data_IF_836127979454
#
_entry.id   IF_836127979454
#
_cell.length_a   1.000
_cell.length_b   1.000
_cell.length_c   1.000
_cell.angle_alpha   90.00
_cell.angle_beta   90.00
_cell.angle_gamma   90.00
#
_symmetry.space_group_name_H-M   'P 1'
#
loop_
_entity.id
_entity.type
_entity.pdbx_description
1 polymer ?
#
# COMPACT_ATOMS: atom_id res chain seq x y z
N UNK A 1 1.22 -14.54 11.33
CA UNK A 1 1.06 -13.07 10.63
C UNK A 1 1.44 -13.77 9.55
N UNK A 2 0.62 -13.55 8.15
CA UNK A 2 1.62 -14.43 6.71
C UNK A 2 2.18 -12.51 5.84
N UNK A 3 2.91 -13.38 5.19
CA UNK A 3 3.45 -12.25 4.09
C UNK A 3 4.03 -13.09 3.45
N UNK A 4 3.74 -12.33 1.67
CA UNK A 4 3.66 -12.94 0.58
C UNK A 4 5.19 -12.01 0.07
N UNK A 5 6.06 -12.56 -0.48
CA UNK A 5 7.06 -11.98 -0.84
C UNK A 5 7.48 -11.92 -2.16
N UNK A 6 7.65 -11.17 -3.18
CA UNK A 6 7.65 -10.74 -4.59
C UNK A 6 9.02 -10.21 -4.83
N UNK A 7 9.92 -10.78 -5.48
CA UNK A 7 11.24 -10.03 -6.07
C UNK A 7 11.30 -10.17 -7.41
N UNK A 8 11.98 -8.99 -8.13
CA UNK A 8 11.93 -9.37 -9.64
C UNK A 8 13.22 -10.06 -9.37
N UNK A 9 13.16 -10.90 -10.77
CA UNK A 9 14.26 -11.79 -11.12
C UNK A 9 15.42 -11.28 -11.15
N UNK A 10 16.61 -11.90 -10.73
CA UNK A 10 17.87 -11.73 -10.79
C UNK A 10 18.17 -10.55 -9.41
N UNK A 11 16.98 -10.23 -8.71
CA UNK A 11 17.26 -9.60 -7.84
C UNK A 11 18.77 -9.30 -6.38
N UNK A 12 19.04 -8.32 -6.76
CA UNK A 12 19.99 -8.15 -5.47
C UNK A 12 19.70 -8.29 -4.07
N UNK A 13 20.70 -8.52 -2.80
CA UNK A 13 20.68 -9.26 -1.80
C UNK A 13 19.41 -8.17 -1.01
N UNK A 14 20.01 -6.63 -1.32
CA UNK A 14 19.32 -5.41 -1.00
C UNK A 14 18.43 -4.80 -1.90
N UNK A 15 17.20 -4.58 -1.27
CA UNK A 15 16.17 -3.90 -2.36
C UNK A 15 15.73 -2.60 -2.01
N UNK A 16 14.95 -2.01 -2.72
CA UNK A 16 13.70 -0.68 -2.20
C UNK A 16 12.68 -1.69 -2.15
N UNK A 17 11.45 -1.44 -0.81
CA UNK A 17 10.70 -2.43 -0.92
C UNK A 17 9.55 -1.59 -0.54
N UNK A 18 8.41 -2.36 -1.58
CA UNK A 18 6.89 -1.90 -1.25
C UNK A 18 5.92 -2.66 0.05
N UNK A 19 5.75 -2.30 0.66
CA UNK A 19 4.89 -3.24 1.88
C UNK A 19 3.35 -2.62 1.07
N UNK A 20 2.86 -4.13 0.46
CA UNK A 20 1.84 -3.89 0.21
C UNK A 20 0.46 -4.52 0.73
N UNK A 21 -0.72 -3.59 1.02
CA UNK A 21 -2.33 -3.71 1.39
C UNK A 21 -2.99 -3.63 0.39
N UNK A 22 -4.10 -5.44 0.34
CA UNK A 22 -4.70 -5.59 -1.36
C UNK A 22 -5.77 -4.28 -0.97
N UNK A 23 -6.71 -4.48 -1.96
CA UNK A 23 -7.82 -3.99 -1.48
C UNK A 23 -8.86 -5.22 -1.50
N UNK A 24 -10.06 -4.94 -1.56
CA UNK A 24 -11.50 -5.35 -1.17
C UNK A 24 -12.75 -5.07 -0.14
N UNK A 25 -12.67 -4.00 -0.04
CA UNK A 25 -13.77 -3.47 0.92
C UNK A 25 -13.29 -4.07 2.59
N UNK A 26 -12.09 -4.24 2.88
CA UNK A 26 -11.72 -4.89 4.21
C UNK A 26 -12.78 -6.55 4.24
N UNK A 27 -13.14 -6.90 3.09
CA UNK A 27 -14.46 -8.41 3.48
C UNK A 27 -13.62 -9.41 2.34
N UNK A 28 -13.00 -8.43 1.37
CA UNK A 28 -11.98 -9.99 0.12
C UNK A 28 -10.82 -9.11 -0.53
N UNK A 29 -10.38 -9.78 -0.70
CA UNK A 29 -9.36 -9.48 -1.23
C UNK A 29 -8.32 -10.82 -0.99
N UNK A 30 -6.66 -10.48 -1.08
CA UNK A 30 -5.82 -11.76 -0.94
C UNK A 30 -4.62 -11.59 -1.96
N UNK A 31 -3.70 -12.88 -1.18
CA UNK A 31 -2.39 -12.70 -2.59
C UNK A 31 -3.14 -13.20 -3.55
N UNK A 32 -3.94 -14.20 -4.15
CA UNK A 32 -4.41 -14.88 -5.05
C UNK A 32 -5.04 -13.77 -6.07
N UNK A 33 -6.23 -12.73 -5.40
CA UNK A 33 -6.31 -12.09 -6.33
C UNK A 33 -5.55 -10.56 -6.51
N UNK A 34 -4.66 -10.85 -6.09
CA UNK A 34 -3.56 -9.20 -6.36
C UNK A 34 -2.06 -10.00 -6.85
N UNK A 35 -1.81 -10.97 -7.12
CA UNK A 35 -0.70 -11.93 -7.62
C UNK A 35 -0.19 -11.16 -8.98
N UNK A 36 -1.09 -11.07 -10.12
CA UNK A 36 -0.32 -10.06 -11.07
C UNK A 36 0.00 -9.47 -10.68
N UNK A 37 -0.60 -8.29 -10.09
CA UNK A 37 -0.55 -6.70 -9.93
C UNK A 37 0.79 -7.04 -9.11
N UNK A 38 1.15 -7.46 -7.99
CA UNK A 38 1.92 -7.87 -7.21
C UNK A 38 3.53 -8.19 -8.00
N UNK A 39 3.41 -8.84 -8.77
CA UNK A 39 5.08 -9.50 -9.94
C UNK A 39 4.78 -8.15 -10.97
N UNK A 40 3.56 -7.57 -11.42
CA UNK A 40 3.74 -6.51 -12.28
C UNK A 40 4.87 -5.24 -11.96
N UNK A 41 3.79 -4.75 -10.24
CA UNK A 41 5.15 -3.76 -10.05
C UNK A 41 6.51 -4.00 -9.05
N UNK A 42 6.69 -5.31 -8.81
CA UNK A 42 7.54 -5.87 -8.48
C UNK A 42 8.87 -5.87 -9.90
N UNK A 43 8.38 -6.01 -11.04
CA UNK A 43 8.71 -6.40 -12.67
C UNK A 43 9.38 -4.83 -12.45
N UNK A 44 7.99 -4.06 -12.90
CA UNK A 44 8.54 -2.46 -13.48
C UNK A 44 8.89 -1.43 -12.25
N UNK A 45 8.77 -1.78 -11.19
CA UNK A 45 9.69 -0.97 -9.99
C UNK A 45 10.66 -1.63 -9.79
N UNK A 46 11.31 -2.24 -10.07
CA UNK A 46 12.18 -2.77 -9.98
C UNK A 46 12.55 -2.92 -8.53
N UNK A 47 11.76 -3.30 -7.46
CA UNK A 47 11.55 -3.11 -6.07
C UNK A 47 11.04 -4.93 -5.84
N UNK A 48 11.24 -4.79 -4.14
CA UNK A 48 10.81 -6.20 -3.57
C UNK A 48 9.31 -5.41 -3.09
N UNK A 49 8.62 -6.58 -3.35
CA UNK A 49 6.74 -6.48 -2.75
C UNK A 49 6.53 -7.22 -1.78
N UNK A 50 6.30 -6.72 -0.79
CA UNK A 50 5.68 -7.66 0.54
C UNK A 50 4.52 -7.32 0.71
N UNK A 51 3.56 -7.87 0.85
CA UNK A 51 2.14 -8.41 0.77
C UNK A 51 1.78 -8.47 1.86
N UNK A 52 0.97 -7.76 2.99
CA UNK A 52 0.34 -8.29 3.98
C UNK A 52 -0.79 -9.05 4.02
N UNK A 53 -0.58 -10.40 4.49
CA UNK A 53 -2.09 -10.56 5.18
C UNK A 53 -3.01 -10.41 6.02
N UNK A 54 -3.93 -9.30 6.03
CA UNK A 54 -4.76 -8.90 7.22
C UNK A 54 -5.77 -9.82 7.20
N UNK A 55 -6.10 -9.51 8.37
CA UNK A 55 -8.03 -10.28 8.95
C UNK A 55 -8.63 -9.29 8.09
N UNK A 56 -10.03 -9.75 7.95
CA UNK A 56 -11.01 -9.86 6.92
C UNK A 56 -12.25 -9.60 7.70
N UNK A 57 -13.49 -8.58 7.80
CA UNK A 57 -14.45 -8.79 8.14
C UNK A 57 -15.16 -9.81 7.63
N UNK A 58 -16.78 -10.43 7.37
CA UNK A 58 -17.31 -9.82 9.36
C UNK A 58 -16.51 -10.65 10.18
N UNK A 59 -15.71 -11.58 10.00
CA UNK A 59 -14.98 -12.76 11.19
C UNK A 59 -13.80 -11.85 12.06
N UNK A 60 -13.47 -10.55 11.40
CA UNK A 60 -12.73 -9.45 12.15
C UNK A 60 -13.08 -8.60 11.48
N UNK A 61 -13.99 -7.62 12.55
CA UNK A 61 -13.85 -6.38 12.23
C UNK A 61 -12.92 -5.00 12.63
N UNK A 62 -13.36 -3.90 12.83
CA UNK A 62 -12.66 -2.82 12.78
C UNK A 62 -12.10 -2.70 14.05
N UNK A 63 -11.08 -2.41 14.28
CA UNK A 63 -9.25 -2.71 13.58
C UNK A 63 -8.86 -3.30 13.33
N UNK A 64 -9.26 -4.25 13.28
CA UNK A 64 -8.50 -5.75 13.41
C UNK A 64 -7.43 -5.54 11.69
N UNK A 65 -8.09 -5.40 10.54
CA UNK A 65 -7.61 -4.86 9.43
C UNK A 65 -6.25 -3.86 9.14
N UNK A 66 -6.48 -3.39 10.40
CA UNK A 66 -5.52 -1.72 10.47
C UNK A 66 -4.49 -2.18 11.76
N UNK A 67 -4.52 -2.91 12.56
CA UNK A 67 -3.89 -3.41 13.60
C UNK A 67 -2.88 -4.45 12.78
N UNK A 68 -3.31 -5.71 11.96
CA UNK A 68 -2.59 -6.00 11.14
C UNK A 68 -1.62 -5.69 9.91
N UNK A 69 -2.31 -4.84 9.98
CA UNK A 69 -1.85 -3.68 8.76
C UNK A 69 0.01 -2.92 9.15
N UNK A 70 -0.53 -2.52 10.16
CA UNK A 70 1.23 -1.86 11.22
C UNK A 70 1.84 -3.06 11.94
N UNK A 71 1.41 -3.77 12.08
CA UNK A 71 1.90 -4.73 12.78
C UNK A 71 2.89 -5.54 11.62
N UNK A 72 2.49 -5.70 9.94
CA UNK A 72 3.06 -5.79 9.14
C UNK A 72 4.27 -5.30 8.95
N UNK A 73 4.20 -3.81 8.72
CA UNK A 73 5.18 -3.20 8.54
C UNK A 73 6.30 -2.99 9.69
N UNK A 74 6.15 -3.47 11.23
CA UNK A 74 6.90 -2.97 11.83
C UNK A 74 7.66 -4.18 11.80
N UNK A 75 6.64 -5.94 11.29
CA UNK A 75 7.74 -6.65 11.21
C UNK A 75 8.67 -6.98 10.06
N UNK A 76 7.96 -6.25 8.95
CA UNK A 76 9.07 -6.03 7.73
C UNK A 76 10.27 -5.01 8.06
N UNK A 77 10.25 -3.74 8.94
CA UNK A 77 10.85 -3.33 9.49
C UNK A 77 12.05 -3.55 10.13
N UNK A 78 11.34 -4.89 11.41
CA UNK A 78 12.40 -5.24 12.50
C UNK A 78 13.15 -6.33 11.59
N UNK A 79 12.36 -6.80 10.54
CA UNK A 79 13.55 -8.37 10.17
C UNK A 79 13.75 -7.99 8.64
N UNK A 80 14.33 -6.52 8.24
CA UNK A 80 14.22 -5.90 6.69
C UNK A 80 15.68 -6.54 6.60
N UNK A 81 17.21 -6.60 7.31
CA UNK A 81 18.07 -7.51 7.01
C UNK A 81 17.80 -8.81 6.54
N UNK A 82 17.22 -9.91 7.10
CA UNK A 82 16.71 -11.18 6.81
C UNK A 82 15.56 -11.13 5.50
N UNK A 83 15.33 -10.08 5.23
CA UNK A 83 14.53 -10.11 4.25
C UNK A 83 14.91 -9.22 2.88
N UNK A 84 16.38 -8.68 2.88
CA UNK A 84 16.54 -8.18 1.96
C UNK A 84 16.27 -6.46 1.57
N UNK A 85 15.49 -6.14 2.83
CA UNK A 85 15.02 -4.57 2.90
C UNK A 85 15.58 -3.81 3.18
N UNK A 86 15.71 -2.54 2.26
CA UNK A 86 16.05 -1.81 2.27
C UNK A 86 15.31 -0.75 3.48
N UNK A 87 16.08 -0.80 4.92
CA UNK A 87 15.27 0.49 5.84
C UNK A 87 15.19 2.15 5.54
N UNK A 88 15.58 2.15 4.35
CA UNK A 88 15.75 3.97 4.54
C UNK A 88 14.55 3.94 3.13
N UNK A 89 14.53 2.83 1.81
CA UNK A 89 13.36 2.95 0.91
C UNK A 89 12.18 2.02 1.22
N UNK A 90 11.22 2.58 2.44
CA UNK A 90 10.34 1.19 2.50
C UNK A 90 9.54 2.44 1.94
N UNK A 91 8.57 1.41 1.15
CA UNK A 91 7.15 2.40 0.72
C UNK A 91 6.05 1.60 1.04
N UNK A 92 4.67 2.47 1.53
CA UNK A 92 3.47 1.58 1.74
C UNK A 92 2.55 1.93 0.85
N UNK A 93 2.13 0.96 0.21
CA UNK A 93 1.37 1.11 -0.74
C UNK A 93 -0.16 0.23 -0.69
N UNK A 94 -1.07 0.61 -1.70
CA UNK A 94 -2.39 -0.11 -1.36
C UNK A 94 -2.98 0.64 -2.55
N UNK A 95 -4.26 -0.72 -2.53
CA UNK A 95 -5.80 0.14 -3.44
C UNK A 95 -6.78 -0.43 -2.38
N UNK A 96 -7.52 1.07 -3.43
CA UNK A 96 -8.81 0.69 -2.19
C UNK A 96 -9.01 0.76 -0.95
N UNK A 97 -9.33 -0.31 -0.04
CA UNK A 97 -9.29 -0.36 1.08
C UNK A 97 -8.14 -0.63 1.46
N UNK A 98 -6.99 -1.14 1.09
CA UNK A 98 -5.63 -1.15 1.25
C UNK A 98 -4.83 0.12 1.12
N UNK A 99 -5.44 1.03 0.05
CA UNK A 99 -5.06 2.26 0.25
C UNK A 99 -5.14 3.06 1.46
N UNK A 100 -6.22 2.70 1.80
CA UNK A 100 -6.84 3.16 3.10
C UNK A 100 -6.23 2.47 4.30
N UNK A 101 -5.29 1.41 4.46
CA UNK A 101 -4.00 0.67 5.13
C UNK A 101 -3.05 1.48 5.10
N UNK A 102 -3.01 1.73 4.34
CA UNK A 102 -1.34 2.17 3.87
C UNK A 102 -1.48 3.82 4.33
N UNK A 103 -2.06 4.52 4.35
CA UNK A 103 -2.67 5.74 5.44
C UNK A 103 -2.46 5.80 6.61
N UNK A 104 -3.23 5.06 6.73
CA UNK A 104 -3.67 4.57 8.22
C UNK A 104 -2.46 4.30 9.08
N UNK A 105 -1.89 3.36 8.53
CA UNK A 105 -0.26 2.86 9.15
C UNK A 105 0.28 3.79 9.53
N UNK A 106 0.94 4.68 7.84
CA UNK A 106 2.02 5.60 8.08
C UNK A 106 1.51 7.05 9.30
N UNK A 107 -0.09 7.14 9.51
CA UNK A 107 -0.32 7.99 10.67
C UNK A 107 0.26 7.58 11.71
N UNK A 108 -0.19 6.17 11.99
CA UNK A 108 -0.42 5.30 13.32
C UNK A 108 1.42 5.34 13.81
N UNK A 109 2.52 4.83 13.03
CA UNK A 109 3.69 4.83 12.81
C UNK A 109 3.92 6.31 13.46
N UNK A 110 3.68 7.43 12.94
CA UNK A 110 4.07 8.48 13.12
C UNK A 110 3.58 9.17 14.39
N UNK A 111 2.53 8.82 14.73
CA UNK A 111 1.66 9.05 16.22
C UNK A 111 2.53 8.28 17.17
N UNK A 112 3.04 7.04 16.77
CA UNK A 112 3.43 6.62 17.94
C UNK A 112 5.53 7.28 18.05
N UNK A 113 5.85 8.11 17.07
CA UNK A 113 7.24 8.10 17.44
C UNK A 113 8.32 7.08 16.86
N UNK A 114 7.94 6.58 15.73
CA UNK A 114 8.22 5.20 15.47
C UNK A 114 9.02 5.42 14.50
N UNK A 115 8.71 5.12 12.92
CA UNK A 115 9.08 5.22 11.66
C UNK A 115 8.79 5.87 10.69
N UNK A 116 9.15 6.47 9.61
CA UNK A 116 8.49 6.75 8.48
C UNK A 116 8.83 6.08 7.43
N UNK A 117 7.37 5.88 6.66
CA UNK A 117 7.69 5.21 4.80
C UNK A 117 8.44 6.72 4.11
N UNK A 118 9.70 6.31 3.34
CA UNK A 118 9.76 6.97 2.15
C UNK A 118 8.71 7.65 1.72
N UNK A 119 7.95 6.95 1.77
CA UNK A 119 6.81 7.13 -0.02
C UNK A 119 5.38 6.29 0.48
N UNK A 120 4.47 7.01 0.14
CA UNK A 120 2.95 6.31 0.11
C UNK A 120 2.92 6.33 -1.51
N UNK A 121 1.66 5.44 -1.87
CA UNK A 121 1.23 4.89 -2.98
C UNK A 121 0.02 4.48 -2.84
N UNK A 122 -1.03 5.58 -3.02
CA UNK A 122 -2.76 5.29 -3.00
C UNK A 122 -3.54 5.03 -3.81
N UNK A 123 -3.65 4.14 -4.43
CA UNK A 123 -4.45 3.75 -5.84
C UNK A 123 -5.69 3.78 -5.74
N UNK A 124 -6.47 4.84 -5.81
CA UNK A 124 -8.12 5.16 -5.68
C UNK A 124 -8.36 4.61 -4.20
N UNK A 125 -7.73 4.93 -3.06
CA UNK A 125 -8.00 4.86 -1.52
C UNK A 125 -9.39 5.10 -0.94
N UNK A 126 -9.82 4.56 -0.35
CA UNK A 126 -10.95 4.88 0.71
C UNK A 126 -10.51 5.79 1.79
N UNK A 127 -11.06 6.79 1.52
CA UNK A 127 -9.96 7.89 2.76
C UNK A 127 -11.41 8.68 3.52
N UNK A 128 -12.74 8.41 2.69
CA UNK A 128 -13.95 9.22 3.19
C UNK A 128 -15.14 8.46 3.09
N UNK A 129 -15.74 7.69 4.22
CA UNK A 129 -17.01 6.95 4.53
C UNK A 129 -18.06 7.66 3.74
N UNK A 130 -18.25 9.12 4.63
CA UNK A 130 -19.47 10.28 3.67
C UNK A 130 -19.29 10.28 1.89
N UNK A 131 -18.31 10.01 1.24
CA UNK A 131 -18.91 10.46 -0.04
C UNK A 131 -18.92 11.68 -0.36
N UNK A 132 -18.87 12.65 0.62
CA UNK A 132 -19.08 14.09 0.07
C UNK A 132 -18.27 14.65 -0.26
N UNK A 133 -18.62 15.42 -1.66
CA UNK A 133 -17.28 16.18 -2.07
C UNK A 133 -18.23 17.39 -2.27
N UNK A 134 -17.53 18.31 -1.98
CA UNK A 134 -18.22 19.48 -2.15
C UNK A 134 -18.10 19.77 -3.91
N UNK A 135 -18.61 20.16 -4.75
CA UNK A 135 -18.16 19.85 -6.10
C UNK A 135 -18.10 21.50 -6.54
N UNK A 136 -16.72 21.06 -6.89
CA UNK A 136 -15.84 22.26 -7.87
C UNK A 136 -15.79 21.45 -8.62
N UNK A 137 -16.10 21.00 -9.96
CA UNK A 137 -16.44 20.56 -11.23
C UNK A 137 -15.36 21.66 -11.45
N UNK A 138 -14.14 21.63 -11.84
CA UNK A 138 -13.32 21.91 -13.15
C UNK A 138 -13.40 20.50 -14.29
N UNK A 139 -14.10 20.95 -15.01
CA UNK A 139 -14.10 20.17 -16.25
C UNK A 139 -13.19 20.38 -16.56
N UNK A 140 -11.87 19.67 -16.79
CA UNK A 140 -10.91 19.13 -17.90
C UNK A 140 -11.13 19.20 -18.75
N UNK A 141 -11.78 19.33 -19.84
CA UNK A 141 -12.00 19.23 -21.66
C UNK A 141 -10.54 18.67 -21.93
N UNK A 142 -10.06 17.72 -22.69
CA UNK A 142 -8.80 17.56 -23.04
C UNK A 142 -9.47 18.13 -24.70
N UNK A 143 -9.43 18.65 -25.13
CA UNK A 143 -9.39 19.04 -26.53
C UNK A 143 -8.10 18.96 -27.08
N UNK A 144 -7.71 18.35 -28.38
CA UNK A 144 -6.72 18.28 -28.76
C UNK A 144 -6.09 19.69 -29.48
N UNK A 145 -4.83 19.84 -28.87
CA UNK A 145 -4.14 20.79 -29.79
C UNK A 145 -4.22 21.91 -28.58
N UNK A 146 -2.98 22.33 -28.04
CA UNK A 146 -3.20 23.81 -27.13
C UNK A 146 -3.94 24.49 -25.59
N UNK A 147 -3.48 23.95 -25.04
CA UNK A 147 -3.97 24.60 -23.39
C UNK A 147 -3.27 26.05 -23.14
N UNK A 148 -4.33 26.81 -22.87
CA UNK A 148 -3.85 28.21 -22.27
C UNK A 148 -4.65 28.36 -21.43
N UNK A 149 -4.31 28.57 -20.06
CA UNK A 149 -5.03 28.26 -18.64
C UNK A 149 -6.13 29.75 -18.63
N UNK A 150 -6.86 29.99 -18.27
CA UNK A 150 -7.36 30.77 -17.47
C UNK A 150 -8.27 30.50 -16.20
#
# INVERSE_FOLDING_TARGET
MTLRIVSPLNAPTLLPTIIYYYGGCFVSGGFATHDNQLRQLAYYGQCRIIAVQYRLAPEHTFPAAHDDAQRGAELVRQHAERLGVDKQRITLAGDSAGGHLALVTALRLKRAGEWQPAQLILIYPMLDATAHFEATYAMVTITSSHATLY
#
